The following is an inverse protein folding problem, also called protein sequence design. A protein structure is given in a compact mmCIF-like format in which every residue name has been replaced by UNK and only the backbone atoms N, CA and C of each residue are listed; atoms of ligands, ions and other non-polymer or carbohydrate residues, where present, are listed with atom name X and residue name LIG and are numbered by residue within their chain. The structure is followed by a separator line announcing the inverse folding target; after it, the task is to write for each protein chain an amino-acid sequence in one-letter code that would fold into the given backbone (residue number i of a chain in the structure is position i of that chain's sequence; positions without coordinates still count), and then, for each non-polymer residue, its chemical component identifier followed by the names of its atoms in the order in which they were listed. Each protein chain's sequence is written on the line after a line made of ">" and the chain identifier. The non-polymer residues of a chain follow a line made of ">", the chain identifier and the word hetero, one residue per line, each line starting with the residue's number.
data_IF_649213002903
#
_entry.id   IF_649213002903
#
_cell.length_a   1.000
_cell.length_b   1.000
_cell.length_c   1.000
_cell.angle_alpha   90.00
_cell.angle_beta   90.00
_cell.angle_gamma   90.00
#
_symmetry.space_group_name_H-M   'P 1'
#
loop_
_entity.id
_entity.type
_entity.pdbx_description
1 polymer ?
#
# COMPACT_ATOMS: atom_id res chain seq x y z
N UNK A 1 -2.17 6.30 5.40
CA UNK A 1 -1.40 6.84 4.01
C UNK A 1 0.10 7.62 4.20
N UNK A 2 1.28 6.99 4.12
CA UNK A 2 2.37 7.69 4.15
C UNK A 2 2.58 8.55 2.97
N UNK A 3 2.54 9.70 3.77
CA UNK A 3 3.20 10.94 2.77
C UNK A 3 4.32 10.90 2.11
N UNK A 4 4.81 10.96 1.27
CA UNK A 4 5.82 11.26 0.61
C UNK A 4 6.41 13.02 0.21
N UNK A 5 4.95 13.48 0.51
CA UNK A 5 5.02 15.18 0.18
C UNK A 5 5.80 15.97 1.55
N UNK A 6 5.90 15.10 2.67
CA UNK A 6 5.55 15.98 3.72
C UNK A 6 6.92 15.91 4.02
N UNK A 7 7.54 17.40 4.91
CA UNK A 7 8.61 17.68 5.07
C UNK A 7 9.45 16.96 5.81
N UNK A 8 8.74 16.28 6.65
CA UNK A 8 9.03 15.58 7.85
C UNK A 8 8.75 13.77 7.98
N UNK A 9 8.84 13.88 6.50
CA UNK A 9 8.53 12.24 6.57
C UNK A 9 9.51 11.30 6.41
N UNK A 10 9.03 9.85 6.86
CA UNK A 10 10.15 9.12 7.71
C UNK A 10 10.89 8.61 6.60
N UNK A 11 10.76 8.49 5.32
CA UNK A 11 11.59 8.50 3.88
C UNK A 11 12.92 9.77 3.99
N UNK A 12 12.79 10.55 4.60
CA UNK A 12 13.51 11.91 4.74
C UNK A 12 14.30 12.07 6.01
N UNK A 13 13.27 11.51 7.58
CA UNK A 13 14.25 11.91 8.44
C UNK A 13 14.98 10.59 8.98
N UNK A 14 14.72 9.21 8.63
CA UNK A 14 14.86 8.62 9.32
C UNK A 14 15.67 7.66 8.28
N UNK A 15 15.33 7.14 7.01
CA UNK A 15 16.02 6.20 5.88
C UNK A 15 17.13 7.33 5.34
N UNK A 16 16.97 8.80 5.07
CA UNK A 16 18.14 9.12 4.95
C UNK A 16 19.42 9.19 5.79
N UNK A 17 18.99 8.91 7.41
CA UNK A 17 20.01 8.98 8.34
C UNK A 17 20.76 7.49 8.30
N UNK A 18 19.51 6.56 8.33
CA UNK A 18 19.99 5.19 7.89
C UNK A 18 21.24 5.05 6.96
N UNK A 19 21.15 5.38 5.84
CA UNK A 19 22.06 5.51 4.49
C UNK A 19 23.43 6.12 4.60
N UNK A 20 23.09 7.18 5.83
CA UNK A 20 24.57 7.98 6.09
C UNK A 20 25.34 7.73 7.08
N UNK A 21 24.91 6.10 7.70
CA UNK A 21 25.21 5.60 9.28
C UNK A 21 26.19 5.07 9.55
N UNK A 22 26.21 3.62 8.55
CA UNK A 22 27.92 2.74 9.26
C UNK A 22 27.92 2.24 7.78
N UNK A 23 27.95 2.63 6.32
CA UNK A 23 28.49 2.29 5.51
C UNK A 23 28.19 0.62 5.29
N UNK A 24 28.46 0.19 5.84
CA UNK A 24 27.88 -1.53 5.69
C UNK A 24 27.04 -2.31 4.59
N UNK A 25 26.96 -2.97 4.79
CA UNK A 25 26.17 -4.26 3.36
C UNK A 25 24.91 -3.64 3.79
N UNK A 26 24.35 -3.60 4.91
CA UNK A 26 23.21 -3.16 5.26
C UNK A 26 22.39 -1.70 4.29
N UNK A 27 23.46 -0.86 4.94
CA UNK A 27 23.79 0.62 4.36
C UNK A 27 23.75 0.71 2.76
N UNK A 28 24.51 -0.20 2.82
CA UNK A 28 24.51 -0.17 0.69
C UNK A 28 23.58 -0.78 0.17
N UNK A 29 22.42 -1.52 0.78
CA UNK A 29 21.76 -2.47 0.20
C UNK A 29 20.38 -1.04 0.12
N UNK A 30 20.09 -0.26 1.51
CA UNK A 30 19.28 0.39 1.54
C UNK A 30 19.62 1.59 0.45
N UNK A 31 20.72 2.20 0.34
CA UNK A 31 20.70 2.95 -0.49
C UNK A 31 20.68 2.33 -2.51
N UNK A 32 21.36 1.65 -2.66
CA UNK A 32 20.91 0.98 -3.85
C UNK A 32 19.29 0.84 -4.37
N UNK A 33 18.60 0.35 -3.53
CA UNK A 33 17.19 0.39 -3.30
C UNK A 33 16.52 1.84 -3.43
N UNK A 34 17.10 2.80 -2.73
CA UNK A 34 16.46 4.14 -3.06
C UNK A 34 16.78 4.38 -4.02
N UNK A 35 18.42 4.14 -4.58
CA UNK A 35 18.66 4.93 -6.20
C UNK A 35 17.79 3.85 -7.21
N UNK A 36 17.12 2.91 -6.62
CA UNK A 36 16.62 1.86 -7.92
C UNK A 36 15.26 2.87 -8.27
N UNK A 37 14.36 3.11 -7.24
CA UNK A 37 13.19 3.57 -7.34
C UNK A 37 13.58 5.35 -7.70
N UNK A 38 14.67 5.53 -7.46
CA UNK A 38 14.71 7.38 -8.13
C UNK A 38 15.26 6.91 -9.60
N UNK A 39 15.82 6.00 -9.91
CA UNK A 39 16.64 5.89 -11.42
C UNK A 39 15.37 5.17 -12.06
N UNK A 40 14.33 4.45 -11.81
CA UNK A 40 13.37 4.11 -12.79
C UNK A 40 12.22 5.19 -12.60
N UNK A 41 12.13 6.03 -11.77
CA UNK A 41 10.73 7.40 -12.14
C UNK A 41 12.09 8.47 -13.18
N UNK A 42 13.09 8.14 -12.81
CA UNK A 42 13.71 9.35 -13.93
C UNK A 42 14.08 8.57 -15.50
N UNK A 43 14.78 7.17 -15.69
CA UNK A 43 15.01 6.99 -16.81
C UNK A 43 14.07 5.38 -16.92
N UNK A 44 13.71 4.89 -16.38
CA UNK A 44 13.03 3.77 -16.74
C UNK A 44 13.83 2.26 -16.04
N UNK A 45 13.34 1.36 -16.71
CA UNK A 45 13.17 -0.11 -15.98
C UNK A 45 15.16 -0.34 -15.97
N UNK A 46 15.63 -0.04 -17.05
CA UNK A 46 17.04 -0.21 -18.10
C UNK A 46 17.98 0.34 -16.98
N UNK A 47 17.76 1.31 -16.45
CA UNK A 47 18.70 2.60 -15.42
C UNK A 47 18.53 2.29 -14.17
N UNK A 48 17.34 1.37 -13.72
CA UNK A 48 17.36 1.25 -12.22
C UNK A 48 17.75 -0.40 -12.21
N UNK A 49 17.87 -1.19 -13.23
CA UNK A 49 18.25 -2.79 -12.86
C UNK A 49 20.04 -2.82 -12.42
N UNK A 50 20.55 -1.65 -12.45
CA UNK A 50 22.20 -2.03 -11.59
C UNK A 50 21.47 -1.67 -10.31
N UNK A 51 20.98 -0.75 -9.77
CA UNK A 51 21.05 -0.39 -8.21
C UNK A 51 19.70 -1.79 -7.43
N UNK A 52 19.14 -2.32 -8.59
CA UNK A 52 18.31 -2.97 -7.98
C UNK A 52 19.01 -3.95 -7.77
N UNK A 53 20.00 -4.71 -8.54
CA UNK A 53 20.62 -5.81 -8.33
C UNK A 53 21.70 -5.66 -7.59
N UNK A 54 22.43 -4.43 -7.13
CA UNK A 54 23.30 -4.16 -5.91
C UNK A 54 22.39 -4.34 -4.47
N UNK A 55 21.36 -3.55 -4.53
CA UNK A 55 20.47 -4.01 -3.10
C UNK A 55 20.32 -4.93 -2.64
N UNK A 56 19.85 -5.96 -3.86
CA UNK A 56 19.48 -7.19 -3.29
C UNK A 56 20.76 -8.39 -3.51
N UNK A 57 22.12 -7.82 -3.87
CA UNK A 57 23.18 -8.61 -3.36
C UNK A 57 23.58 -7.67 -2.46
N UNK A 58 23.81 -6.41 -1.62
CA UNK A 58 24.20 -6.11 -0.47
C UNK A 58 23.08 -6.85 0.33
N UNK A 59 21.39 -6.68 0.16
CA UNK A 59 20.82 -7.26 1.24
C UNK A 59 20.90 -8.77 1.51
N UNK A 60 21.20 -9.46 0.51
CA UNK A 60 21.56 -10.64 0.81
C UNK A 60 23.09 -10.76 1.99
N UNK A 61 24.27 -10.42 1.49
CA UNK A 61 25.21 -10.32 2.12
C UNK A 61 24.94 -10.19 3.83
N UNK A 62 23.96 -8.67 4.00
CA UNK A 62 23.76 -8.27 5.22
C UNK A 62 22.61 -9.22 6.01
N UNK A 63 22.51 -10.39 5.24
CA UNK A 63 21.84 -11.32 5.90
C UNK A 63 22.50 -12.43 5.67
N UNK A 64 23.66 -12.79 5.74
CA UNK A 64 24.27 -14.04 5.76
C UNK A 64 25.34 -13.87 6.79
N UNK A 65 24.89 -15.16 7.72
CA UNK A 65 25.99 -15.04 9.45
C UNK A 65 27.11 -14.91 9.29
N UNK A 66 27.71 -14.36 9.72
CA UNK A 66 29.28 -14.03 9.62
C UNK A 66 29.78 -15.38 10.65
N UNK A 67 31.52 -16.16 10.13
CA UNK A 67 31.88 -17.23 10.15
C UNK A 67 31.82 -17.81 11.81
N UNK A 68 31.76 -16.86 12.85
CA UNK A 68 31.85 -16.98 14.15
C UNK A 68 30.05 -17.24 14.64
N UNK A 69 29.11 -16.46 14.36
CA UNK A 69 27.90 -16.73 14.83
C UNK A 69 26.96 -17.22 13.83
N UNK A 70 25.86 -18.33 14.82
CA UNK A 70 24.96 -19.23 14.07
C UNK A 70 23.79 -18.32 13.97
N UNK A 71 23.53 -16.94 14.40
CA UNK A 71 22.61 -16.31 14.18
C UNK A 71 22.98 -15.02 13.49
N UNK A 72 21.49 -14.64 12.83
CA UNK A 72 21.32 -13.28 11.68
C UNK A 72 21.40 -12.32 12.57
N UNK A 73 22.69 -11.19 12.92
CA UNK A 73 22.16 -9.80 13.47
C UNK A 73 21.38 -9.44 12.39
N UNK A 74 19.90 -8.99 12.70
CA UNK A 74 18.71 -8.26 12.54
C UNK A 74 18.81 -6.93 12.87
N UNK A 75 18.76 -5.72 11.92
CA UNK A 75 18.33 -4.36 12.06
C UNK A 75 17.42 -3.46 11.07
N UNK A 76 16.88 -2.38 11.73
CA UNK A 76 16.33 -1.56 10.90
C UNK A 76 16.64 -1.31 9.21
N UNK A 77 17.61 -1.01 8.86
CA UNK A 77 18.09 -0.80 8.03
C UNK A 77 18.08 -1.92 7.27
N UNK A 78 18.49 -3.41 7.22
CA UNK A 78 17.97 -4.21 6.42
C UNK A 78 16.60 -4.46 6.25
N UNK A 79 16.05 -4.35 7.24
CA UNK A 79 14.61 -4.45 7.14
C UNK A 79 13.77 -2.80 6.07
N UNK A 80 14.10 -1.98 6.42
CA UNK A 80 13.92 -0.58 5.49
C UNK A 80 14.21 -0.87 4.39
N UNK A 81 15.81 -1.66 3.66
CA UNK A 81 16.27 -1.92 2.34
C UNK A 81 14.75 -2.97 2.18
N UNK A 82 14.56 -3.77 2.80
CA UNK A 82 13.77 -4.74 2.10
C UNK A 82 12.46 -4.18 1.87
N UNK A 83 11.78 -3.15 2.32
CA UNK A 83 10.62 -2.35 2.39
C UNK A 83 10.70 -1.62 0.92
N UNK A 84 12.24 -1.01 0.85
CA UNK A 84 12.22 0.16 -0.19
C UNK A 84 12.45 -1.32 -1.52
N UNK A 85 12.78 -2.17 -1.38
CA UNK A 85 12.87 -3.08 -2.89
C UNK A 85 11.78 -3.76 -3.04
N UNK A 86 10.44 -3.70 -2.06
CA UNK A 86 9.30 -3.76 -2.19
C UNK A 86 8.36 -2.99 -3.05
N UNK A 87 8.84 -1.53 -2.58
CA UNK A 87 8.49 -0.34 -3.38
C UNK A 87 9.14 -0.43 -4.58
N UNK A 88 10.30 -0.54 -5.21
CA UNK A 88 10.72 -0.62 -6.19
C UNK A 88 9.61 -1.73 -7.03
N UNK A 89 9.66 -2.77 -6.72
CA UNK A 89 8.85 -3.69 -7.33
C UNK A 89 7.60 -3.34 -7.72
N UNK A 90 6.72 -1.87 -6.98
CA UNK A 90 5.45 -1.68 -7.45
C UNK A 90 5.79 -0.76 -8.64
N UNK A 91 6.31 0.06 -8.86
CA UNK A 91 6.79 0.87 -10.25
C UNK A 91 7.19 0.03 -11.05
N UNK A 92 8.05 -0.80 -10.99
CA UNK A 92 7.97 -1.78 -11.81
C UNK A 92 7.73 -3.04 -12.21
N UNK A 93 6.47 -2.60 -12.90
CA UNK A 93 5.22 -4.13 -13.18
C UNK A 93 5.94 -5.16 -13.79
N UNK A 94 7.06 -5.21 -14.09
CA UNK A 94 7.75 -6.56 -14.68
C UNK A 94 8.56 -7.16 -13.59
N UNK A 95 8.90 -6.54 -12.25
CA UNK A 95 9.52 -6.98 -11.66
C UNK A 95 8.73 -8.78 -10.77
N UNK A 96 7.33 -7.73 -10.58
CA UNK A 96 7.10 -9.70 -9.92
C UNK A 96 6.88 -9.93 -8.28
N UNK A 97 8.18 -9.06 -8.06
CA UNK A 97 8.73 -9.80 -6.44
C UNK A 97 7.93 -9.27 -5.25
N UNK A 98 7.30 -8.35 -5.75
CA UNK A 98 7.28 -7.56 -3.93
C UNK A 98 6.65 -8.61 -3.40
N UNK A 99 6.08 -9.19 -3.14
CA UNK A 99 5.31 -10.43 -1.94
C UNK A 99 6.69 -11.35 -0.99
N UNK A 100 7.85 -11.18 -2.06
CA UNK A 100 8.98 -11.64 -1.55
C UNK A 100 9.77 -10.84 -0.60
N UNK A 101 9.80 -9.59 -1.14
CA UNK A 101 10.17 -8.44 -0.19
C UNK A 101 9.61 -8.07 1.19
N UNK A 102 8.56 -8.09 0.98
CA UNK A 102 7.30 -7.87 1.97
C UNK A 102 7.42 -8.62 3.10
N UNK A 103 8.04 -10.31 2.54
CA UNK A 103 7.54 -11.74 3.77
C UNK A 103 9.13 -10.90 4.04
N UNK A 104 10.17 -11.11 3.64
CA UNK A 104 11.60 -10.58 4.43
C UNK A 104 11.20 -9.36 5.19
N UNK A 105 10.60 -8.58 4.80
CA UNK A 105 10.53 -7.40 5.43
C UNK A 105 10.01 -7.73 7.40
N UNK A 106 8.43 -8.66 7.08
CA UNK A 106 7.44 -9.30 7.45
C UNK A 106 8.88 -10.00 8.87
N UNK A 107 9.61 -11.45 8.46
CA UNK A 107 10.93 -11.76 9.21
C UNK A 107 12.08 -11.15 10.07
N UNK A 108 11.61 -9.91 8.75
CA UNK A 108 12.97 -8.66 9.69
C UNK A 108 12.16 -8.50 11.58
N UNK A 109 11.25 -7.65 10.74
CA UNK A 109 10.22 -7.60 12.21
C UNK A 109 10.21 -8.71 13.22
N UNK A 110 9.51 -9.36 13.03
CA UNK A 110 9.40 -10.59 14.15
C UNK A 110 10.55 -10.84 14.77
N UNK A 111 12.14 -10.67 14.07
CA UNK A 111 13.16 -11.21 14.86
C UNK A 111 13.90 -9.83 15.81
N UNK A 112 13.52 -8.89 15.18
CA UNK A 112 13.65 -7.35 16.41
C UNK A 112 12.72 -6.85 16.97
N UNK A 113 11.48 -7.10 17.46
CA UNK A 113 10.48 -7.00 17.72
C UNK A 113 10.06 -8.54 18.72
N UNK A 114 11.04 -9.85 19.34
CA UNK A 114 10.14 -10.64 19.74
C UNK A 114 9.24 -10.65 20.66
N UNK A 115 9.68 -9.67 21.73
CA UNK A 115 8.24 -9.35 22.89
C UNK A 115 7.86 -7.79 22.00
N UNK A 116 6.66 -8.32 21.02
CA UNK A 116 5.67 -6.96 20.65
C UNK A 116 4.96 -6.66 21.59
N UNK A 117 5.85 -5.69 22.59
CA UNK A 117 4.70 -5.43 24.19
C UNK A 117 5.35 -3.73 24.74
N UNK A 118 6.36 -3.19 24.52
CA UNK A 118 6.66 -2.66 24.94
C UNK A 118 8.18 -1.28 24.59
N UNK A 119 7.85 -0.89 22.94
CA UNK A 119 8.76 0.43 22.64
C UNK A 119 7.93 0.55 21.25
N UNK A 120 7.06 -0.19 20.35
CA UNK A 120 6.64 -0.09 19.52
C UNK A 120 5.71 1.61 19.53
N UNK A 121 6.41 2.81 20.19
CA UNK A 121 6.13 4.10 19.41
C UNK A 121 5.96 4.24 18.11
N UNK A 122 4.84 4.85 17.48
CA UNK A 122 4.58 4.49 16.00
C UNK A 122 5.52 4.52 15.29
N UNK A 123 6.65 3.92 14.86
CA UNK A 123 8.32 4.89 14.35
C UNK A 123 7.69 4.71 12.58
N UNK A 124 8.06 5.37 11.45
CA UNK A 124 7.77 5.56 10.10
C UNK A 124 7.70 4.10 9.65
N UNK A 125 8.91 3.36 9.90
CA UNK A 125 8.86 2.44 9.47
C UNK A 125 7.85 1.19 9.41
N UNK A 126 7.73 1.10 10.99
CA UNK A 126 6.62 0.04 11.48
C UNK A 126 5.23 0.42 10.59
N UNK A 127 4.99 1.70 10.62
CA UNK A 127 3.32 2.06 9.97
C UNK A 127 3.31 2.17 8.86
N UNK A 128 4.90 1.70 8.00
CA UNK A 128 5.28 1.69 6.80
C UNK A 128 4.93 0.72 6.09
N UNK A 129 5.42 -0.19 7.37
CA UNK A 129 4.62 -1.89 6.34
C UNK A 129 3.69 -2.41 7.26
N UNK A 130 3.40 -1.61 8.20
CA UNK A 130 1.52 -2.27 8.17
C UNK A 130 0.52 -1.30 7.80
N UNK A 131 1.27 -0.57 6.55
CA UNK A 131 -0.22 -0.06 5.53
C UNK A 131 0.08 -1.05 4.46
N UNK A 132 1.16 -1.07 4.53
CA UNK A 132 1.64 -2.28 3.00
C UNK A 132 0.98 -3.66 3.33
N UNK A 133 1.39 -4.44 4.44
CA UNK A 133 1.02 -5.66 5.12
C UNK A 133 -0.92 -5.60 4.76
N UNK A 134 -1.28 -4.55 5.56
CA UNK A 134 -2.90 -4.96 5.27
C UNK A 134 -3.19 -4.64 3.81
N UNK A 135 -2.82 -3.86 2.93
CA UNK A 135 -3.46 -3.89 1.78
C UNK A 135 -2.87 -5.14 0.97
N UNK A 136 -1.91 -5.70 1.33
CA UNK A 136 -1.24 -7.00 0.48
C UNK A 136 -2.08 -8.26 1.34
N UNK A 137 -2.81 -8.43 2.13
CA UNK A 137 -3.90 -9.38 3.27
C UNK A 137 -4.93 -8.85 2.21
N UNK A 138 -5.52 -7.56 1.40
CA UNK A 138 -6.41 -7.80 1.13
C UNK A 138 -6.18 -8.30 -0.63
N UNK A 139 -5.47 -7.86 -1.32
CA UNK A 139 -5.24 -8.21 -2.38
C UNK A 139 -5.32 -9.48 -2.66
N UNK A 140 -4.37 -10.38 -1.85
CA UNK A 140 -3.95 -11.55 -1.74
C UNK A 140 -4.52 -12.29 -0.48
N UNK A 141 -5.88 -13.20 -0.20
CA UNK A 141 -6.30 -12.83 0.73
C UNK A 141 -5.84 -14.53 1.13
N UNK A 142 -5.48 -15.51 0.38
CA UNK A 142 -4.99 -17.11 0.10
C UNK A 142 -3.69 -16.62 0.72
N UNK A 143 -2.75 -15.84 0.55
CA UNK A 143 -1.60 -15.55 1.01
C UNK A 143 -1.44 -15.83 2.26
N UNK A 144 -0.37 -17.31 2.58
CA UNK A 144 -0.77 -17.98 4.17
C UNK A 144 -0.78 -17.43 5.07
N UNK A 145 -2.01 -18.11 5.54
CA UNK A 145 -2.11 -17.63 7.10
C UNK A 145 -1.07 -18.16 8.01
N UNK A 146 -0.17 -18.96 7.55
CA UNK A 146 0.92 -19.55 8.69
C UNK A 146 1.92 -18.26 8.83
N UNK A 147 1.74 -17.82 9.97
CA UNK A 147 2.49 -16.87 10.19
C UNK A 147 1.93 -15.41 10.03
N UNK A 148 0.62 -15.32 9.86
CA UNK A 148 0.06 -13.92 10.04
C UNK A 148 0.62 -13.60 11.67
N UNK A 149 0.82 -12.12 11.40
CA UNK A 149 1.54 -11.26 12.45
C UNK A 149 -0.24 -11.22 12.79
N UNK A 150 -0.59 -11.54 14.24
CA UNK A 150 -1.65 -10.70 14.45
C UNK A 150 -2.26 -9.39 14.16
N UNK A 151 -2.98 -8.98 13.20
CA UNK A 151 -2.53 -7.31 13.03
C UNK A 151 -3.36 -6.70 14.26
N UNK A 152 -4.59 -7.29 15.10
CA UNK A 152 -5.36 -6.67 15.79
C UNK A 152 -4.21 -7.17 17.05
N UNK A 153 -3.52 -7.98 17.01
CA UNK A 153 -2.29 -8.06 18.37
C UNK A 153 -0.96 -6.41 18.27
N UNK A 154 -0.70 -6.20 16.85
CA UNK A 154 -0.03 -5.06 16.96
C UNK A 154 -1.09 -3.96 17.45
N UNK A 155 -2.24 -3.70 16.71
CA UNK A 155 -2.75 -2.95 17.15
C UNK A 155 -3.10 -2.22 18.51
N UNK A 156 -3.43 -3.63 19.24
CA UNK A 156 -3.42 -3.84 20.75
C UNK A 156 -2.57 -3.14 21.78
N UNK A 157 -1.30 -2.64 21.30
CA UNK A 157 -0.58 -2.24 21.99
C UNK A 157 -0.45 -0.96 21.93
N UNK A 158 -1.00 0.00 21.11
CA UNK A 158 -0.57 1.16 20.72
C UNK A 158 -1.82 2.00 20.20
N UNK A 159 -1.85 3.51 20.75
CA UNK A 159 -3.03 4.34 20.60
C UNK A 159 -2.84 4.50 19.18
N UNK A 160 -3.35 3.67 18.48
CA UNK A 160 -3.33 3.95 16.72
C UNK A 160 -4.00 5.06 16.37
N UNK A 161 -4.80 5.94 17.63
CA UNK A 161 -5.56 6.79 17.74
C UNK A 161 -4.59 8.11 17.37
N UNK A 162 -3.15 7.82 17.95
CA UNK A 162 -2.38 8.88 18.23
C UNK A 162 -1.25 8.90 16.77
N UNK A 163 -1.41 8.06 15.73
CA UNK A 163 -0.32 8.40 14.44
C UNK A 163 -1.23 8.70 13.84
N UNK A 164 -2.57 9.30 13.71
CA UNK A 164 -3.97 10.15 12.78
C UNK A 164 -4.32 11.57 13.74
N UNK A 165 -3.58 11.55 14.90
CA UNK A 165 -3.73 13.08 15.45
C UNK A 165 -2.52 13.94 14.75
N UNK A 166 -3.09 14.65 13.80
CA UNK A 166 -2.25 15.97 13.54
C UNK A 166 -2.28 16.53 15.38
N UNK A 167 -0.39 16.65 15.24
CA UNK A 167 0.00 16.98 17.05
C UNK A 167 -1.12 18.44 17.08
N UNK A 168 -1.41 18.76 17.96
CA UNK A 168 -2.36 19.96 18.62
C UNK A 168 -1.15 20.69 18.49
N UNK A 169 -0.06 21.08 18.63
CA UNK A 169 1.08 21.91 18.14
C UNK A 169 1.39 22.03 16.99
N UNK A 170 0.85 20.98 16.12
CA UNK A 170 1.17 21.67 14.16
C UNK A 170 0.08 22.12 14.03
N UNK A 171 -0.88 22.23 14.54
CA UNK A 171 -2.39 22.69 14.35
C UNK A 171 -1.67 24.36 14.18
N UNK A 172 -0.87 24.46 14.87
CA UNK A 172 -0.79 26.23 14.90
C UNK A 172 0.13 27.01 13.25
N UNK A 173 0.22 25.79 12.63
CA UNK A 173 1.40 26.43 11.29
C UNK A 173 0.93 25.49 10.26
N UNK A 174 -0.25 24.79 10.00
CA UNK A 174 -0.92 23.80 8.70
C UNK A 174 -1.40 24.46 8.11
N UNK A 175 -0.93 24.90 6.95
CA UNK A 175 -2.09 25.34 5.95
C UNK A 175 -3.36 24.19 5.56
N UNK A 176 -4.78 25.45 5.79
CA UNK A 176 -5.87 24.69 5.90
C UNK A 176 -6.44 23.68 4.78
N UNK A 177 -5.82 24.37 3.54
CA UNK A 177 -6.00 23.31 2.18
C UNK A 177 -5.39 21.85 2.56
N UNK A 178 -4.06 21.44 3.14
CA UNK A 178 -3.61 20.44 3.75
C UNK A 178 -4.52 19.32 4.75
N UNK A 179 -4.65 20.21 5.30
CA UNK A 179 -6.00 19.25 6.37
C UNK A 179 -6.95 19.15 5.48
N UNK A 180 -7.59 19.70 5.20
CA UNK A 180 -8.76 19.27 4.53
C UNK A 180 -8.38 17.98 3.02
N UNK A 181 -7.39 18.04 2.24
CA UNK A 181 -6.85 16.92 1.82
C UNK A 181 -6.50 15.77 2.46
N UNK A 182 -6.20 15.88 3.68
CA UNK A 182 -5.74 14.48 4.88
C UNK A 182 -6.74 14.48 5.08
N UNK A 183 -7.84 14.85 5.86
CA UNK A 183 -9.39 14.16 5.67
C UNK A 183 -10.47 13.97 4.99
N UNK A 184 -10.51 14.65 4.08
CA UNK A 184 -11.05 13.82 2.78
C UNK A 184 -10.35 12.39 2.28
N UNK A 185 -9.23 12.52 2.70
CA UNK A 185 -8.67 11.03 1.96
C UNK A 185 -8.93 10.47 3.26
N UNK A 186 -8.50 10.60 4.54
CA UNK A 186 -9.42 9.56 5.63
C UNK A 186 -10.55 8.96 5.27
N UNK A 187 -11.44 9.89 4.72
CA UNK A 187 -12.59 9.98 4.25
C UNK A 187 -12.98 8.73 3.34
N UNK A 188 -12.27 8.92 2.31
CA UNK A 188 -12.57 7.96 0.83
C UNK A 188 -11.77 6.73 2.01
N UNK A 189 -10.89 6.17 2.51
CA UNK A 189 -10.61 5.17 3.23
C UNK A 189 -11.76 4.55 3.81
N UNK A 190 -12.21 5.32 4.52
CA UNK A 190 -13.44 4.98 5.57
C UNK A 190 -14.39 4.53 4.55
N UNK A 191 -15.02 5.56 4.07
CA UNK A 191 -16.19 4.84 2.86
C UNK A 191 -15.72 3.29 1.76
N UNK A 192 -14.44 3.52 1.51
CA UNK A 192 -13.96 2.40 0.69
C UNK A 192 -13.99 0.80 1.46
N UNK A 193 -13.64 1.20 3.07
CA UNK A 193 -13.89 -0.35 3.92
C UNK A 193 -15.39 -0.37 4.40
N UNK A 194 -16.25 0.81 3.92
CA UNK A 194 -17.57 0.44 4.56
C UNK A 194 -18.53 -0.24 3.02
N UNK A 195 -17.95 0.39 2.15
CA UNK A 195 -18.55 0.02 0.70
C UNK A 195 -17.58 -1.76 0.56
N UNK A 196 -16.31 -2.30 0.75
CA UNK A 196 -15.88 -3.39 1.14
C UNK A 196 -16.25 -4.36 2.13
N UNK A 197 -17.01 -3.89 3.16
CA UNK A 197 -17.86 -4.74 4.46
C UNK A 197 -19.64 -5.13 3.56
N UNK A 198 -19.95 -3.94 3.07
CA UNK A 198 -21.78 -4.38 2.60
C UNK A 198 -20.98 -5.50 1.07
N UNK A 199 -19.84 -5.18 0.85
CA UNK A 199 -19.91 -6.15 -0.20
C UNK A 199 -19.48 -7.77 0.02
N UNK A 200 -18.48 -7.92 1.12
CA UNK A 200 -18.63 -9.04 1.65
C UNK A 200 -19.64 -9.61 2.90
N UNK A 201 -20.35 -9.03 3.37
CA UNK A 201 -21.14 -9.33 4.29
C UNK A 201 -22.35 -8.60 3.94
N UNK A 202 -23.39 -8.65 2.66
CA UNK A 202 -24.24 -7.98 2.37
C UNK A 202 -25.64 -8.13 2.91
N UNK A 203 -26.30 -7.37 3.98
CA UNK A 203 -27.39 -7.62 4.56
C UNK A 203 -28.45 -6.91 3.68
N UNK A 204 -30.08 -7.17 4.26
CA UNK A 204 -30.87 -6.75 3.61
C UNK A 204 -31.29 -5.16 3.48
N UNK A 205 -31.29 -4.33 2.45
CA UNK A 205 -31.69 -2.98 2.99
C UNK A 205 -30.08 -2.12 2.62
N UNK A 206 -29.07 -2.75 2.15
CA UNK A 206 -27.94 -2.21 2.44
C UNK A 206 -27.85 -1.66 1.15
N UNK A 207 -28.57 -1.60 -0.05
CA UNK A 207 -28.71 -0.83 -1.24
C UNK A 207 -28.94 1.01 -1.23
N UNK A 208 -29.91 1.45 -0.66
CA UNK A 208 -29.69 3.00 -0.40
C UNK A 208 -28.58 3.16 0.53
N UNK A 209 -27.59 2.38 1.15
CA UNK A 209 -26.58 2.90 2.12
C UNK A 209 -25.44 3.04 1.05
N UNK A 210 -25.38 2.36 0.34
CA UNK A 210 -24.29 2.00 -0.91
C UNK A 210 -24.20 3.27 -1.44
N UNK A 211 -25.62 3.55 -2.49
CA UNK A 211 -25.79 4.56 -3.14
C UNK A 211 -25.66 5.56 -2.28
N UNK A 212 -25.94 6.02 -1.20
CA UNK A 212 -25.68 7.72 -0.57
C UNK A 212 -23.85 7.38 -0.43
N UNK A 213 -23.28 6.54 0.14
CA UNK A 213 -21.49 6.53 0.38
C UNK A 213 -20.85 6.58 -1.02
N UNK A 214 -21.28 6.38 -2.46
CA UNK A 214 -21.29 6.53 -3.53
C UNK A 214 -21.22 8.03 -4.02
N UNK A 215 -22.18 7.82 -3.69
CA UNK A 215 -22.45 9.89 -3.94
C UNK A 215 -21.76 10.62 -3.50
N UNK A 216 -21.49 10.33 -1.74
CA UNK A 216 -20.30 10.89 -0.95
C UNK A 216 -18.87 10.81 -1.37
N UNK A 217 -18.47 9.70 -2.19
CA UNK A 217 -17.53 9.28 -2.37
C UNK A 217 -17.02 10.59 -3.82
N UNK A 218 -17.97 10.29 -4.55
CA UNK A 218 -17.67 10.53 -5.34
C UNK A 218 -17.35 12.57 -5.76
N UNK A 219 -18.35 13.20 -4.74
CA UNK A 219 -17.82 14.70 -4.30
C UNK A 219 -16.96 14.29 -3.75
N UNK A 220 -16.41 13.62 -2.91
CA UNK A 220 -15.09 13.76 -1.94
C UNK A 220 -13.70 13.76 -3.39
N UNK A 221 -14.06 12.99 -4.40
CA UNK A 221 -13.22 12.71 -5.04
C UNK A 221 -12.46 13.72 -6.34
N UNK A 222 -13.95 14.74 -6.53
CA UNK A 222 -13.97 15.42 -7.20
C UNK A 222 -13.02 17.26 -6.34
N UNK A 223 -13.68 17.06 -4.99
CA UNK A 223 -12.85 17.56 -4.39
C UNK A 223 -11.28 17.49 -3.99
N UNK A 224 -10.81 16.17 -4.05
CA UNK A 224 -9.53 16.23 -3.84
C UNK A 224 -8.77 16.40 -5.71
N UNK A 225 -9.30 16.25 -6.62
CA UNK A 225 -8.78 16.88 -7.64
C UNK A 225 -7.97 15.54 -8.18
N UNK A 226 -6.97 15.06 -7.69
CA UNK A 226 -6.10 14.29 -8.06
C UNK A 226 -6.09 13.00 -6.78
N UNK A 227 -6.51 12.15 -7.01
CA UNK A 227 -6.65 11.05 -5.68
C UNK A 227 -5.64 10.21 -5.70
N UNK A 228 -4.94 9.90 -4.47
CA UNK A 228 -3.36 9.40 -4.17
C UNK A 228 -3.79 7.64 -3.71
N UNK A 229 -4.57 7.11 -3.12
CA UNK A 229 -5.23 5.79 -2.80
C UNK A 229 -6.03 5.16 -3.73
N UNK A 230 -5.05 4.17 -4.30
CA UNK A 230 -5.35 3.16 -5.66
C UNK A 230 -7.02 2.31 -4.74
N UNK A 231 -6.81 1.97 -3.71
CA UNK A 231 -7.40 1.29 -3.06
C UNK A 231 -9.44 1.21 -2.80
N UNK A 232 -9.23 2.48 -2.40
CA UNK A 232 -10.23 3.35 -2.56
C UNK A 232 -11.48 3.22 -3.36
N UNK A 233 -10.19 3.76 -4.59
CA UNK A 233 -10.74 4.00 -5.96
C UNK A 233 -11.40 2.57 -6.28
N UNK A 234 -10.67 1.47 -6.09
CA UNK A 234 -10.91 0.20 -6.66
C UNK A 234 -12.52 -0.11 -6.00
N UNK A 235 -12.57 -0.07 -4.89
CA UNK A 235 -13.75 -0.88 -3.99
C UNK A 235 -15.00 0.60 -4.38
N UNK A 236 -14.59 1.84 -4.76
CA UNK A 236 -15.91 2.48 -5.46
C UNK A 236 -15.98 1.93 -6.97
N UNK A 237 -15.04 1.80 -7.64
CA UNK A 237 -15.17 1.11 -8.73
C UNK A 237 -16.47 -0.02 -8.85
N UNK A 238 -15.81 -0.78 -8.15
CA UNK A 238 -16.34 -2.55 -8.05
C UNK A 238 -17.95 -2.60 -7.81
N UNK A 239 -18.43 -0.99 -7.07
CA UNK A 239 -19.39 -1.01 -6.51
C UNK A 239 -20.59 0.19 -8.08
N UNK A 240 -20.18 0.22 -9.05
CA UNK A 240 -20.48 1.05 -10.10
C UNK A 240 -21.56 0.58 -10.79
N UNK A 241 -23.07 0.89 -10.54
CA UNK A 241 -23.72 0.51 -11.31
C UNK A 241 -24.04 1.05 -12.86
N UNK A 242 -23.61 2.46 -12.92
CA UNK A 242 -24.10 3.06 -13.88
C UNK A 242 -22.84 3.33 -14.88
N UNK A 243 -23.30 3.26 -16.35
CA UNK A 243 -22.14 4.16 -17.26
C UNK A 243 -21.74 5.70 -17.00
N UNK A 244 -22.68 6.00 -16.43
CA UNK A 244 -21.96 7.36 -15.85
C UNK A 244 -20.77 7.62 -14.63
N UNK A 245 -21.06 6.54 -14.10
CA UNK A 245 -20.72 6.44 -12.60
C UNK A 245 -19.02 5.53 -13.11
N UNK A 246 -19.12 4.56 -13.67
CA UNK A 246 -18.10 4.60 -14.64
C UNK A 246 -16.69 5.27 -15.61
N UNK A 247 -17.68 6.16 -15.98
CA UNK A 247 -17.17 7.05 -17.18
C UNK A 247 -15.92 8.43 -15.74
N UNK A 248 -16.54 8.42 -14.95
CA UNK A 248 -16.02 8.95 -13.63
C UNK A 248 -14.94 8.47 -12.96
N UNK A 249 -15.11 7.10 -12.60
CA UNK A 249 -14.36 6.27 -12.50
C UNK A 249 -12.80 6.31 -13.65
N UNK A 250 -13.01 5.57 -15.24
CA UNK A 250 -12.00 6.01 -15.76
C UNK A 250 -11.23 6.78 -16.01
N UNK A 251 -11.60 8.43 -15.78
CA UNK A 251 -11.48 9.89 -16.16
C UNK A 251 -10.61 10.32 -14.44
N UNK A 252 -10.68 9.48 -13.56
CA UNK A 252 -10.20 9.94 -12.40
C UNK A 252 -8.61 8.97 -12.31
N UNK A 253 -8.89 7.82 -13.04
CA UNK A 253 -8.12 6.49 -13.11
C UNK A 253 -6.82 7.42 -14.35
N UNK A 254 -7.21 8.00 -15.19
CA UNK A 254 -6.47 9.36 -16.50
C UNK A 254 -5.71 10.04 -15.40
N UNK A 255 -6.41 10.49 -14.58
CA UNK A 255 -5.54 11.86 -14.05
C UNK A 255 -4.56 10.98 -12.89
N UNK A 256 -4.78 10.11 -12.17
CA UNK A 256 -4.18 9.53 -11.61
C UNK A 256 -2.59 8.75 -12.27
N UNK A 257 -2.78 8.07 -13.46
CA UNK A 257 -1.79 7.70 -14.35
C UNK A 257 -1.22 9.19 -14.69
N UNK A 258 -1.85 9.55 -15.51
CA UNK A 258 -0.88 11.41 -16.08
C UNK A 258 -0.08 12.42 -15.11
N UNK A 259 -0.63 12.45 -13.52
CA UNK A 259 0.16 12.49 -12.69
C UNK A 259 1.28 11.48 -11.83
N UNK A 260 1.11 10.51 -11.74
CA UNK A 260 2.08 9.88 -11.17
C UNK A 260 2.64 8.54 -11.50
N UNK A 261 2.14 8.43 -12.70
CA UNK A 261 2.32 7.40 -13.60
C UNK A 261 3.37 6.06 -13.02
N UNK A 262 2.19 5.50 -11.92
CA UNK A 262 2.72 3.88 -10.97
C UNK A 262 1.98 3.04 -11.82
N UNK A 263 2.85 2.06 -11.88
CA UNK A 263 2.36 0.77 -12.70
C UNK A 263 1.09 0.35 -12.35
N UNK A 264 0.95 0.33 -10.99
CA UNK A 264 0.20 0.06 -10.39
C UNK A 264 -2.02 0.33 -10.64
N UNK A 265 -1.54 1.53 -11.21
CA UNK A 265 -2.86 2.18 -11.70
C UNK A 265 -3.25 1.23 -12.99
N UNK A 266 -2.25 1.29 -13.98
CA UNK A 266 -2.49 0.61 -15.03
C UNK A 266 -3.09 -0.97 -14.70
N UNK A 267 -2.21 -1.76 -13.95
CA UNK A 267 -2.68 -3.08 -13.34
C UNK A 267 -4.09 -3.10 -12.88
N UNK A 268 -4.89 -2.11 -12.09
CA UNK A 268 -6.05 -1.94 -11.40
C UNK A 268 -7.05 -1.52 -12.39
N UNK A 269 -6.50 -0.57 -13.48
CA UNK A 269 -7.71 -0.08 -14.57
C UNK A 269 -7.95 -1.46 -14.99
N UNK A 270 -7.00 -2.18 -15.90
CA UNK A 270 -7.42 -3.62 -16.78
C UNK A 270 -8.14 -4.70 -15.65
N UNK A 271 -7.65 -4.19 -14.11
CA UNK A 271 -9.06 -5.36 -13.11
C UNK A 271 -10.19 -4.55 -12.90
N UNK A 272 -10.48 -3.58 -13.21
CA UNK A 272 -11.73 -2.82 -13.00
C UNK A 272 -12.84 -3.00 -14.21
N UNK A 273 -11.55 -2.70 -15.36
CA UNK A 273 -12.68 -3.21 -16.57
C UNK A 273 -13.11 -4.54 -16.98
N UNK A 274 -12.10 -5.54 -16.18
CA UNK A 274 -12.26 -7.19 -16.10
C UNK A 274 -13.78 -7.46 -15.12
N UNK A 275 -13.60 -6.64 -14.37
CA UNK A 275 -14.98 -7.04 -12.44
C UNK A 275 -16.25 -6.26 -14.00
N UNK A 276 -15.82 -5.26 -14.41
CA UNK A 276 -17.44 -4.72 -15.18
C UNK A 276 -17.96 -5.63 -16.17
N UNK A 277 -16.86 -6.44 -17.27
CA UNK A 277 -17.18 -7.45 -18.03
C UNK A 277 -17.71 -8.42 -17.47
N UNK A 278 -17.37 -9.26 -16.43
CA UNK A 278 -18.13 -10.08 -15.85
C UNK A 278 -19.53 -9.76 -15.04
N UNK A 279 -19.84 -8.58 -14.62
CA UNK A 279 -20.66 -8.00 -14.12
C UNK A 279 -21.83 -8.04 -14.89
N UNK A 280 -21.45 -7.05 -16.54
CA UNK A 280 -22.39 -7.21 -17.57
C UNK A 280 -22.68 -8.37 -17.85
N UNK A 281 -21.90 -9.29 -18.49
CA UNK A 281 -22.25 -10.91 -18.64
C UNK A 281 -23.14 -11.72 -17.86
N UNK A 282 -22.84 -11.01 -16.65
CA UNK A 282 -23.94 -11.92 -15.60
C UNK A 282 -25.34 -11.29 -15.41
N UNK A 283 -25.53 -10.23 -15.85
CA UNK A 283 -26.83 -9.37 -15.78
C UNK A 283 -28.07 -9.76 -15.62
N UNK A 284 -28.17 -11.22 -16.93
CA UNK A 284 -29.59 -12.15 -17.33
C UNK A 284 -29.66 -12.93 -15.77
N UNK A 285 -28.48 -13.03 -15.18
CA UNK A 285 -28.26 -14.30 -14.26
C UNK A 285 -29.47 -13.52 -13.11
N UNK A 286 -30.64 -14.48 -12.76
CA UNK A 286 -31.45 -13.95 -11.78
C UNK A 286 -31.24 -14.55 -10.39
N UNK A 287 -30.31 -14.53 -10.23
CA UNK A 287 -29.39 -16.00 -9.02
C UNK A 287 -28.78 -14.56 -8.27
N UNK A 288 -28.99 -13.67 -7.07
CA UNK A 288 -28.51 -13.21 -5.90
C UNK A 288 -27.01 -13.43 -5.86
N UNK A 289 -26.08 -14.11 -6.46
CA UNK A 289 -24.82 -13.86 -6.49
C UNK A 289 -23.93 -12.92 -7.17
N UNK A 290 -24.23 -11.66 -5.87
CA UNK A 290 -23.23 -10.55 -6.09
C UNK A 290 -21.78 -11.41 -6.22
N UNK A 291 -21.18 -11.69 -7.61
CA UNK A 291 -20.01 -11.85 -7.91
C UNK A 291 -18.90 -11.49 -7.42
N UNK A 292 -18.32 -12.08 -6.09
CA UNK A 292 -17.39 -11.45 -5.43
C UNK A 292 -16.03 -10.93 -6.38
N UNK A 293 -15.37 -10.09 -6.58
CA UNK A 293 -14.66 -9.98 -7.79
C UNK A 293 -12.76 -10.58 -7.56
N UNK A 294 -12.49 -10.95 -6.27
CA UNK A 294 -11.96 -12.20 -5.76
C UNK A 294 -11.98 -13.52 -6.71
N UNK A 295 -13.08 -14.21 -6.73
CA UNK A 295 -13.89 -15.19 -7.16
C UNK A 295 -13.19 -15.58 -8.36
N UNK A 296 -13.05 -14.49 -9.78
CA UNK A 296 -12.24 -14.37 -10.65
C UNK A 296 -11.28 -13.36 -11.12
N UNK A 297 -10.74 -12.88 -10.16
CA UNK A 297 -9.31 -12.08 -10.41
C UNK A 297 -8.59 -13.10 -10.09
N UNK A 298 -7.31 -13.53 -10.76
CA UNK A 298 -6.28 -14.33 -10.57
C UNK A 298 -5.29 -13.24 -9.74
N UNK A 299 -5.50 -13.40 -8.77
CA UNK A 299 -4.89 -12.48 -7.75
C UNK A 299 -2.92 -13.59 -7.54
N UNK A 300 -3.14 -14.19 -8.98
CA UNK A 300 -1.14 -14.44 -8.61
C UNK A 300 -0.87 -14.09 -10.24
N UNK A 301 -1.82 -13.86 -10.91
CA UNK A 301 -0.63 -13.41 -12.05
C UNK A 301 -1.15 -11.90 -12.24
N UNK A 302 -1.52 -10.84 -11.84
CA UNK A 302 -1.85 -9.63 -12.07
C UNK A 302 -2.88 -9.07 -10.63
N UNK A 303 -2.07 -8.86 -9.53
CA UNK A 303 -2.58 -8.22 -8.34
C UNK A 303 -2.48 -6.96 -8.34
N UNK A 304 -3.68 -6.18 -8.31
CA UNK A 304 -3.99 -5.23 -7.90
C UNK A 304 -3.51 -4.45 -6.90
N UNK A 305 -1.82 -3.97 -6.79
CA UNK A 305 -1.40 -3.58 -5.89
C UNK A 305 -1.78 -2.07 -5.48
N UNK A 306 -2.47 -1.99 -4.31
CA UNK A 306 -3.25 -0.36 -3.69
C UNK A 306 -2.51 0.22 -2.87
N UNK A 307 -0.95 0.08 -3.47
CA UNK A 307 0.10 0.91 -2.65
C UNK A 307 0.17 2.63 -3.26
#
# INVERSE_FOLDING_TARGET
>A
MISTTQVRNGFRTDLVQMVLSRGDSATKALWNSMMAVAAFHHSGTASALTYKTNAVRYLSASLTPGHDTSSIDLNETQFAASMMLCIYSVFDETDGNWTTHLDGAKYMLEGLYPEHRRHIRADFLFTWFLYHEVLACFSQPLRQAHNCLDVLFLLGGSSCDATLRLDPEEEIGEAPARRTRILATAELYRIGTILYLLHVIPLPGDEDQKTTYLEEVFDILERLGVATSPWPIFMVACECQTDEQRIRILRILDLMNNVRNIGNIRVMRNLIETCWKHYDLQADSTYLHRTKWWEFINCDAAVPWFI
#
